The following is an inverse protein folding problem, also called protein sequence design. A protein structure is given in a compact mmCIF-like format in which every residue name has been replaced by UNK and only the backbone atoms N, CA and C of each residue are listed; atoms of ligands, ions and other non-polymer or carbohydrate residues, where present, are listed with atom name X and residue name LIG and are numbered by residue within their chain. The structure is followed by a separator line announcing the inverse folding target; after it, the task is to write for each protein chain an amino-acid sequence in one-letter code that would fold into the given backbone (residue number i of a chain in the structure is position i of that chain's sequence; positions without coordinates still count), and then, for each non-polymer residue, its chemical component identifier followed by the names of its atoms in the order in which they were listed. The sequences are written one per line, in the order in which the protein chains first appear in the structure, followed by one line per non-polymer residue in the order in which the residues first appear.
data_IF_560681067041
#
_entry.id   IF_560681067041
#
_cell.length_a   1.000
_cell.length_b   1.000
_cell.length_c   1.000
_cell.angle_alpha   90.00
_cell.angle_beta   90.00
_cell.angle_gamma   90.00
#
_symmetry.space_group_name_H-M   'P 1'
#
loop_
_entity.id
_entity.type
_entity.pdbx_description
1 polymer ?
#
# COMPACT_ATOMS: atom_id res chain seq x y z
N UNK A 1 -13.42 -9.93 21.17
CA UNK A 1 -12.31 -8.92 20.92
C UNK A 1 -11.01 -9.49 21.72
N UNK A 2 -9.74 -9.96 21.73
CA UNK A 2 -9.04 -10.35 22.89
C UNK A 2 -8.37 -8.68 23.05
N UNK A 3 -8.49 -8.08 23.74
CA UNK A 3 -7.38 -6.52 23.83
C UNK A 3 -6.40 -7.09 23.84
N UNK A 4 -5.13 -6.23 22.81
CA UNK A 4 -3.92 -6.48 22.82
C UNK A 4 -3.09 -6.21 24.38
N UNK A 5 -2.30 -7.03 24.71
CA UNK A 5 -2.12 -7.15 26.11
C UNK A 5 -0.82 -5.75 25.94
N UNK A 6 -1.16 -5.27 27.28
CA UNK A 6 -0.49 -4.11 27.55
C UNK A 6 1.04 -3.82 27.73
N UNK A 7 2.03 -3.40 27.18
CA UNK A 7 3.55 -3.62 27.01
C UNK A 7 3.93 -2.97 28.30
N UNK A 8 4.85 -3.50 28.52
CA UNK A 8 5.90 -2.68 29.87
C UNK A 8 6.78 -1.85 28.69
N UNK A 9 6.96 -0.73 29.20
CA UNK A 9 8.07 0.01 28.27
C UNK A 9 8.48 0.85 29.59
N UNK A 10 8.36 0.74 30.75
CA UNK A 10 9.48 1.22 31.84
C UNK A 10 10.71 0.97 32.18
N UNK A 11 11.18 0.20 30.85
CA UNK A 11 12.59 -0.86 30.39
C UNK A 11 13.59 0.29 30.29
N UNK A 12 14.57 0.23 30.22
CA UNK A 12 16.27 0.79 30.48
C UNK A 12 16.29 0.99 29.24
N UNK A 13 16.57 2.54 28.66
CA UNK A 13 17.17 2.59 27.19
C UNK A 13 15.55 3.12 26.31
N UNK A 14 14.37 2.32 26.80
CA UNK A 14 13.06 2.68 26.49
C UNK A 14 12.55 4.04 26.38
N UNK A 15 12.39 5.07 24.91
CA UNK A 15 11.70 6.13 23.92
C UNK A 15 10.99 6.24 23.67
N UNK A 16 10.25 7.11 23.70
CA UNK A 16 8.36 7.44 22.75
C UNK A 16 9.10 8.50 21.91
N UNK A 17 8.91 8.05 20.67
CA UNK A 17 9.02 9.17 19.31
C UNK A 17 7.45 9.61 19.00
N UNK A 18 7.40 10.46 19.53
CA UNK A 18 5.90 11.42 19.24
C UNK A 18 5.93 11.53 17.58
N UNK A 19 6.27 11.69 17.06
CA UNK A 19 6.29 11.60 15.73
C UNK A 19 5.13 10.77 15.19
N UNK A 20 6.19 9.23 15.32
CA UNK A 20 5.34 7.51 15.23
C UNK A 20 4.67 7.14 15.95
N UNK A 21 4.32 7.74 17.34
CA UNK A 21 4.02 6.96 18.54
C UNK A 21 4.76 5.49 18.96
N UNK A 22 5.71 5.28 18.60
CA UNK A 22 6.65 4.14 18.96
C UNK A 22 7.16 4.19 20.17
N UNK A 23 7.22 3.10 21.33
CA UNK A 23 8.18 3.33 21.96
C UNK A 23 8.97 1.96 21.22
N UNK A 24 10.70 2.63 21.53
CA UNK A 24 11.36 1.58 21.17
C UNK A 24 12.71 1.58 22.04
N UNK A 25 13.97 1.09 22.13
CA UNK A 25 15.01 0.65 22.79
C UNK A 25 16.11 1.44 21.75
N UNK A 26 16.47 2.64 22.10
CA UNK A 26 17.87 3.57 21.35
C UNK A 26 19.35 2.78 21.96
N UNK A 27 19.33 2.09 23.09
CA UNK A 27 20.50 1.25 23.13
C UNK A 27 20.87 0.10 22.06
N UNK A 28 19.26 -0.58 22.17
CA UNK A 28 19.34 -1.96 21.37
C UNK A 28 19.48 -1.70 20.06
N UNK A 29 19.26 -0.09 19.33
CA UNK A 29 20.14 0.32 18.04
C UNK A 29 21.27 0.92 17.94
N UNK A 30 21.81 0.87 19.46
CA UNK A 30 23.32 0.94 19.24
C UNK A 30 23.28 3.04 19.07
N UNK A 31 22.61 3.45 19.20
CA UNK A 31 22.66 5.00 19.26
C UNK A 31 22.61 5.66 20.30
N UNK A 32 22.78 6.96 20.53
CA UNK A 32 22.83 7.84 21.82
C UNK A 32 21.15 8.37 21.80
N UNK A 33 20.75 8.68 23.07
CA UNK A 33 19.59 9.17 23.19
C UNK A 33 19.54 10.74 22.78
N UNK A 34 20.33 11.15 22.77
CA UNK A 34 20.08 12.52 22.03
C UNK A 34 20.41 12.36 20.41
N UNK A 35 20.97 11.45 19.87
CA UNK A 35 20.85 10.99 18.08
C UNK A 35 19.18 10.40 18.02
N UNK A 36 18.62 9.84 18.95
CA UNK A 36 17.38 9.03 18.88
C UNK A 36 16.63 9.93 19.32
N UNK A 37 16.38 11.28 19.83
CA UNK A 37 15.30 12.10 19.86
C UNK A 37 15.30 12.85 18.60
N UNK A 38 16.56 13.15 18.09
CA UNK A 38 16.60 14.19 17.23
C UNK A 38 16.57 13.24 15.69
N UNK A 39 17.19 12.03 14.99
CA UNK A 39 16.60 11.27 14.05
C UNK A 39 15.24 10.65 14.02
N UNK A 40 14.77 10.07 15.27
CA UNK A 40 13.41 9.47 15.43
C UNK A 40 13.73 7.75 15.03
N UNK A 41 12.46 6.96 14.97
CA UNK A 41 12.63 5.82 15.41
C UNK A 41 12.81 5.44 13.30
N UNK A 42 11.71 6.13 13.00
CA UNK A 42 12.40 6.37 11.29
C UNK A 42 13.36 6.48 10.88
N UNK A 43 14.29 7.44 11.20
CA UNK A 43 15.38 7.97 10.77
C UNK A 43 16.95 7.26 11.42
N UNK A 44 16.71 6.07 12.06
CA UNK A 44 17.92 5.19 12.82
C UNK A 44 17.58 3.83 12.31
N UNK A 45 18.64 3.91 11.31
CA UNK A 45 19.13 2.10 11.00
C UNK A 45 19.37 1.41 12.17
N UNK A 46 19.03 0.07 11.86
CA UNK A 46 18.19 -0.80 13.12
C UNK A 46 17.35 -0.36 14.55
N UNK A 47 16.62 0.65 14.06
CA UNK A 47 15.71 1.09 14.94
C UNK A 47 14.12 -0.27 14.98
N UNK A 48 14.01 -0.57 14.06
CA UNK A 48 12.81 -1.54 13.69
C UNK A 48 13.77 -3.05 14.35
N UNK A 49 14.81 -3.44 14.81
CA UNK A 49 14.67 -4.40 15.46
C UNK A 49 14.53 -4.12 17.30
N UNK A 50 14.75 -2.70 17.37
CA UNK A 50 14.72 -2.52 19.19
C UNK A 50 13.18 -2.16 19.26
N UNK A 51 12.10 -1.83 17.99
CA UNK A 51 10.86 -2.13 18.68
C UNK A 51 10.60 -2.61 19.64
N UNK A 52 9.50 -1.78 20.51
CA UNK A 52 8.94 -2.55 21.72
C UNK A 52 7.38 -2.99 21.68
N UNK A 53 6.80 -1.67 21.09
CA UNK A 53 5.22 -1.11 21.30
C UNK A 53 4.87 -0.11 20.49
N UNK A 54 3.80 -0.01 20.68
CA UNK A 54 3.26 1.63 19.56
C UNK A 54 1.84 1.87 21.27
N UNK A 55 2.12 3.16 21.01
CA UNK A 55 1.44 4.00 22.27
C UNK A 55 -0.19 4.46 21.01
N UNK A 56 -1.19 3.60 21.57
CA UNK A 56 -2.75 3.16 20.95
C UNK A 56 -3.09 4.18 22.40
N UNK A 57 -3.80 4.90 22.10
CA UNK A 57 -4.93 6.04 23.26
C UNK A 57 -3.87 6.11 24.61
N UNK A 58 -2.54 6.40 24.77
CA UNK A 58 -1.66 6.02 25.38
C UNK A 58 -1.60 5.48 26.08
N UNK A 59 -2.14 3.42 25.64
CA UNK A 59 -1.46 2.48 26.32
C UNK A 59 -0.15 2.05 25.43
N UNK A 60 0.61 1.65 25.79
CA UNK A 60 1.52 0.73 24.79
C UNK A 60 0.89 -1.05 24.51
N UNK A 61 0.62 -0.83 23.73
CA UNK A 61 -0.17 -2.35 23.15
C UNK A 61 1.34 -2.42 21.87
N UNK A 62 1.37 -4.04 21.84
CA UNK A 62 2.12 -5.19 20.76
C UNK A 62 1.48 -5.03 19.27
N UNK A 63 1.93 -3.89 18.52
CA UNK A 63 1.41 -3.49 17.24
C UNK A 63 2.07 -4.10 16.05
N UNK A 64 1.87 -3.52 14.50
CA UNK A 64 3.10 -4.01 13.80
C UNK A 64 3.96 -2.88 13.85
N UNK A 65 5.59 -3.21 13.73
CA UNK A 65 6.26 -2.24 13.69
C UNK A 65 6.09 -1.19 12.67
N UNK A 66 6.50 -0.17 12.34
CA UNK A 66 6.80 1.01 11.26
C UNK A 66 8.11 0.21 10.68
N UNK A 67 8.08 -0.36 9.32
CA UNK A 67 8.90 -1.60 8.51
C UNK A 67 9.17 -1.33 7.76
N UNK A 68 8.64 -0.04 6.41
CA UNK A 68 8.88 0.40 5.31
C UNK A 68 9.01 1.56 5.08
N UNK A 69 9.39 2.52 3.68
CA UNK A 69 9.30 3.53 3.60
C UNK A 69 7.74 4.11 3.18
N UNK A 70 7.01 2.94 3.53
CA UNK A 70 5.33 3.11 3.01
C UNK A 70 4.73 3.65 4.27
N UNK A 71 5.23 2.65 5.36
CA UNK A 71 4.13 2.42 6.77
C UNK A 71 5.02 2.89 7.93
N UNK A 72 4.71 3.99 8.30
CA UNK A 72 5.42 5.06 8.79
C UNK A 72 4.80 5.26 10.50
N UNK A 73 3.38 5.31 10.61
CA UNK A 73 2.85 5.15 11.80
C UNK A 73 2.91 3.88 12.86
N UNK A 74 3.26 2.78 12.52
CA UNK A 74 2.58 1.56 13.06
C UNK A 74 0.78 1.37 13.32
N UNK A 75 0.13 2.17 12.60
CA UNK A 75 -1.39 1.57 12.27
C UNK A 75 -1.21 1.81 10.83
N UNK A 76 -2.75 1.52 10.66
CA UNK A 76 -3.12 1.57 9.28
C UNK A 76 -3.08 3.44 8.48
N UNK A 77 -2.46 3.61 7.87
CA UNK A 77 -2.01 4.83 7.12
C UNK A 77 -2.97 4.67 6.17
N UNK A 78 -3.98 5.74 6.42
CA UNK A 78 -4.56 6.61 5.34
C UNK A 78 -4.26 7.85 4.36
N UNK A 79 -3.23 8.68 5.54
CA UNK A 79 -2.76 9.54 4.50
C UNK A 79 -1.02 9.12 4.16
N UNK A 80 -0.69 9.14 3.21
CA UNK A 80 0.84 8.88 2.96
C UNK A 80 1.57 10.51 2.24
N UNK A 81 2.73 10.44 3.18
CA UNK A 81 3.29 11.72 2.96
C UNK A 81 3.95 11.30 1.20
N UNK A 82 4.36 10.37 0.89
CA UNK A 82 5.53 9.65 0.06
C UNK A 82 4.26 9.69 -1.19
N UNK A 83 3.06 9.86 -1.34
CA UNK A 83 2.04 10.71 -1.96
C UNK A 83 2.18 12.33 -2.62
N UNK A 84 1.68 12.95 -1.31
CA UNK A 84 1.92 14.08 -1.42
C UNK A 84 3.26 14.85 -1.81
N UNK A 85 4.71 14.67 -1.27
CA UNK A 85 5.52 14.63 -1.70
C UNK A 85 5.75 14.43 -3.25
N UNK A 86 5.16 13.81 -3.75
CA UNK A 86 5.40 13.37 -5.94
C UNK A 86 4.62 14.03 -6.08
N UNK A 87 3.72 15.09 -5.40
CA UNK A 87 1.92 15.39 -6.11
C UNK A 87 0.82 14.38 -6.53
N UNK A 88 0.74 13.90 -5.83
CA UNK A 88 -0.35 12.46 -5.80
C UNK A 88 -1.04 12.80 -4.32
N UNK A 89 -2.67 12.86 -5.07
CA UNK A 89 -3.64 12.63 -3.76
C UNK A 89 -2.85 12.06 -2.54
N UNK A 90 -2.34 12.25 -1.54
CA UNK A 90 -1.91 11.55 0.07
C UNK A 90 -3.13 11.29 0.26
N UNK A 91 -4.54 11.36 0.43
CA UNK A 91 -5.81 10.39 0.69
C UNK A 91 -6.67 10.05 -0.40
N UNK A 92 -6.96 8.80 -0.14
CA UNK A 92 -7.85 7.99 -1.28
C UNK A 92 -8.95 9.02 -1.94
N UNK A 93 -8.50 9.65 -2.96
CA UNK A 93 -9.67 10.67 -3.94
C UNK A 93 -9.55 9.80 -4.82
N UNK A 94 -11.22 10.44 -5.48
CA UNK A 94 -11.40 10.84 -6.81
C UNK A 94 -10.34 11.20 -7.93
N UNK A 95 -9.34 10.97 -8.78
CA UNK A 95 -9.00 11.03 -9.64
C UNK A 95 -9.42 10.48 -11.50
N UNK A 96 -9.94 11.57 -11.87
CA UNK A 96 -10.29 10.93 -12.80
C UNK A 96 -9.01 10.69 -14.31
N UNK A 97 -9.73 9.64 -14.79
CA UNK A 97 -8.09 9.20 -15.63
C UNK A 97 -8.04 10.30 -17.13
N UNK A 98 -6.58 10.37 -17.11
CA UNK A 98 -6.22 11.79 -18.25
C UNK A 98 -6.86 11.66 -19.91
N UNK A 99 -6.51 10.40 -19.99
CA UNK A 99 -7.16 9.96 -21.41
C UNK A 99 -8.30 10.22 -21.48
N UNK A 100 -9.09 9.49 -20.57
CA UNK A 100 -11.06 9.36 -20.47
C UNK A 100 -11.95 11.07 -20.63
N UNK A 101 -10.50 11.80 -20.20
CA UNK A 101 -10.97 13.42 -20.45
C UNK A 101 -10.47 14.02 -21.69
N UNK A 102 -10.08 13.55 -22.43
CA UNK A 102 -9.43 14.38 -23.96
C UNK A 102 -9.95 12.98 -25.27
N UNK A 103 -10.95 12.13 -24.37
CA UNK A 103 -12.05 11.53 -25.51
C UNK A 103 -13.15 12.12 -26.61
N UNK A 104 -12.77 11.96 -27.69
CA UNK A 104 -13.53 12.60 -28.76
C UNK A 104 -14.83 11.73 -28.88
N UNK A 105 -15.92 12.35 -29.37
CA UNK A 105 -17.24 11.48 -29.94
C UNK A 105 -17.61 10.39 -30.26
N UNK A 106 -16.37 10.03 -30.90
CA UNK A 106 -16.60 8.25 -31.83
C UNK A 106 -15.51 7.22 -30.92
N UNK A 107 -14.73 8.12 -29.67
CA UNK A 107 -13.79 7.30 -29.68
C UNK A 107 -14.37 6.15 -28.52
N UNK A 108 -13.94 5.05 -27.98
CA UNK A 108 -14.40 3.78 -27.64
C UNK A 108 -13.30 3.66 -26.09
N UNK A 109 -13.92 3.59 -25.26
CA UNK A 109 -13.00 2.67 -24.21
C UNK A 109 -12.44 1.24 -24.06
N UNK A 110 -11.44 0.69 -24.76
CA UNK A 110 -11.11 -0.67 -25.23
C UNK A 110 -10.56 -1.38 -23.53
N UNK A 111 -11.35 -2.13 -23.14
CA UNK A 111 -11.11 -3.08 -21.90
C UNK A 111 -11.07 -4.12 -22.67
N UNK A 112 -9.86 -4.96 -21.65
CA UNK A 112 -9.50 -6.30 -21.82
C UNK A 112 -9.65 -7.13 -20.78
N UNK A 113 -9.98 -8.58 -20.95
CA UNK A 113 -10.13 -9.34 -19.62
C UNK A 113 -9.24 -10.79 -19.83
N UNK A 114 -9.84 -11.74 -19.41
CA UNK A 114 -9.00 -12.88 -19.32
C UNK A 114 -9.96 -13.96 -20.06
N UNK A 115 -9.82 -14.34 -20.83
CA UNK A 115 -10.99 -16.12 -20.50
C UNK A 115 -10.08 -17.20 -20.08
N UNK A 116 -11.27 -17.59 -19.47
CA UNK A 116 -11.09 -18.70 -18.13
C UNK A 116 -10.16 -19.60 -19.01
N UNK A 117 -10.37 -20.19 -19.58
CA UNK A 117 -9.87 -21.35 -20.81
C UNK A 117 -8.31 -21.41 -20.81
N UNK A 118 -7.50 -19.90 -20.98
CA UNK A 118 -6.16 -19.21 -21.04
C UNK A 118 -4.98 -18.61 -20.24
N UNK A 119 -4.10 -19.22 -20.17
CA UNK A 119 -3.36 -18.73 -19.29
C UNK A 119 -2.43 -17.30 -20.01
N UNK A 120 -3.12 -16.01 -20.28
CA UNK A 120 -2.43 -15.07 -21.54
C UNK A 120 -2.26 -15.76 -22.31
N UNK A 121 -0.84 -15.27 -23.45
CA UNK A 121 -0.55 -15.91 -24.54
C UNK A 121 0.70 -17.62 -24.70
N UNK A 122 0.97 -17.61 -23.37
CA UNK A 122 1.41 -18.73 -23.20
C UNK A 122 0.91 -19.93 -23.38
N UNK A 123 -0.18 -20.09 -23.33
CA UNK A 123 -1.79 -21.26 -23.36
C UNK A 123 -1.73 -21.33 -25.03
N UNK A 124 -2.02 -20.35 -25.99
CA UNK A 124 -1.98 -19.67 -26.79
C UNK A 124 -2.08 -21.09 -27.90
N UNK A 125 -0.74 -21.93 -27.49
CA UNK A 125 -0.05 -22.89 -28.61
C UNK A 125 -0.79 -24.34 -28.40
N UNK A 126 -1.37 -24.45 -26.97
CA UNK A 126 -2.08 -25.20 -26.57
C UNK A 126 -3.39 -25.95 -27.45
N UNK A 127 -2.93 -27.16 -28.33
CA UNK A 127 -4.23 -27.33 -29.14
C UNK A 127 -5.73 -27.21 -28.35
N UNK A 128 -5.79 -28.28 -27.57
CA UNK A 128 -6.66 -28.63 -26.64
C UNK A 128 -7.65 -27.44 -25.78
N UNK A 129 -6.79 -26.32 -25.74
CA UNK A 129 -7.40 -25.38 -25.32
C UNK A 129 -7.89 -24.25 -26.12
N UNK A 130 -7.12 -24.55 -27.50
CA UNK A 130 -7.54 -23.47 -28.78
C UNK A 130 -8.65 -24.06 -29.47
N UNK A 131 -8.89 -25.53 -29.04
CA UNK A 131 -10.21 -26.05 -29.74
C UNK A 131 -11.36 -25.37 -28.58
N UNK A 132 -11.12 -24.99 -27.74
CA UNK A 132 -12.19 -24.73 -27.08
C UNK A 132 -12.33 -23.16 -27.04
N UNK A 133 -11.26 -22.52 -26.84
CA UNK A 133 -11.58 -20.94 -27.48
C UNK A 133 -10.47 -20.32 -28.65
N UNK A 134 -10.85 -20.73 -29.57
CA UNK A 134 -10.04 -20.11 -30.53
C UNK A 134 -9.53 -18.75 -30.78
N UNK A 135 -11.27 -17.78 -30.80
CA UNK A 135 -11.76 -16.70 -31.01
C UNK A 135 -11.10 -15.96 -29.82
N UNK A 136 -11.11 -14.46 -30.09
CA UNK A 136 -11.58 -13.20 -29.74
C UNK A 136 -12.07 -12.28 -29.98
N UNK A 137 -12.85 -12.32 -29.62
CA UNK A 137 -14.03 -11.27 -30.81
C UNK A 137 -13.90 -10.07 -29.61
N UNK A 138 -13.89 -8.65 -29.98
CA UNK A 138 -14.14 -7.54 -29.42
C UNK A 138 -15.23 -7.48 -29.22
N UNK A 139 -15.87 -7.34 -28.11
CA UNK A 139 -17.20 -6.87 -27.14
C UNK A 139 -17.48 -5.71 -27.40
N UNK A 140 -18.93 -5.22 -28.06
CA UNK A 140 -19.22 -3.95 -28.24
C UNK A 140 -20.70 -4.01 -27.66
N UNK A 141 -21.13 -2.36 -27.33
CA UNK A 141 -22.56 -2.16 -26.82
C UNK A 141 -23.57 -2.33 -27.95
N UNK A 142 -24.69 -3.25 -28.10
CA UNK A 142 -25.68 -2.95 -29.24
C UNK A 142 -25.85 -1.79 -29.80
N UNK A 143 -26.02 -0.57 -29.05
CA UNK A 143 -26.65 0.34 -29.51
C UNK A 143 -25.34 1.45 -30.55
N UNK A 144 -24.30 0.77 -30.01
CA UNK A 144 -22.75 1.61 -30.27
C UNK A 144 -22.56 1.32 -31.83
N UNK A 145 -22.95 -0.57 -31.58
CA UNK A 145 -22.61 -1.52 -32.74
C UNK A 145 -23.48 -0.52 -33.83
N UNK A 146 -24.98 -0.94 -33.30
CA UNK A 146 -25.97 -0.38 -34.84
C UNK A 146 -25.85 0.88 -35.43
N UNK A 147 -24.82 1.73 -34.69
CA UNK A 147 -25.05 3.34 -35.10
C UNK A 147 -23.62 3.34 -36.06
N UNK A 148 -22.71 2.38 -35.80
CA UNK A 148 -21.37 2.16 -36.75
C UNK A 148 -21.25 1.22 -37.96
N UNK A 149 -22.41 0.17 -38.15
CA UNK A 149 -22.89 -0.40 -39.55
C UNK A 149 -22.79 -2.32 -38.96
#
# INVERSE_FOLDING_TARGET
NNPVAKVDVSGDGIILDEKTGVYWNYKKAGVSKAEAKNKGYLGVEGAKKAYVAQNIEGTPRKAYPPNTSFIKSGLLDFYSDNFASKGFPAFPTYTPIPEHQKMGKDDLHLTTYKVAVHTHSRTAHCKWLSEIKHDNPAWINAKTAAARG
#
